data_IF_006862083743
#
_entry.id   IF_006862083743
#
_cell.length_a   1.000
_cell.length_b   1.000
_cell.length_c   1.000
_cell.angle_alpha   90.00
_cell.angle_beta   90.00
_cell.angle_gamma   90.00
#
_symmetry.space_group_name_H-M   'P 1'
#
loop_
_entity.id
_entity.type
_entity.pdbx_description
1 polymer ?
#
# COMPACT_ATOMS: atom_id res chain seq x y z
N UNK A 1 22.14 -6.07 13.46
CA UNK A 1 21.82 -7.43 13.44
C UNK A 1 20.77 -6.29 13.97
N UNK A 2 19.65 -6.05 14.07
CA UNK A 2 18.33 -6.35 14.24
C UNK A 2 17.43 -6.79 15.35
N UNK A 3 17.55 -5.10 15.50
CA UNK A 3 16.62 -4.34 16.90
C UNK A 3 14.95 -5.79 16.92
N UNK A 4 14.23 -5.96 16.27
CA UNK A 4 13.07 -6.64 16.06
C UNK A 4 13.57 -8.25 16.55
N UNK A 5 14.36 -8.77 16.56
CA UNK A 5 14.31 -10.37 17.15
C UNK A 5 14.73 -10.06 18.35
N UNK A 6 15.54 -8.63 18.72
CA UNK A 6 15.83 -8.33 20.30
C UNK A 6 14.39 -8.33 21.41
N UNK A 7 13.17 -7.52 20.59
CA UNK A 7 12.31 -7.48 21.26
C UNK A 7 11.39 -8.59 21.11
N UNK A 8 11.30 -9.76 20.29
CA UNK A 8 10.80 -10.82 20.09
C UNK A 8 11.10 -11.53 21.24
N UNK A 9 12.26 -11.99 21.31
CA UNK A 9 13.19 -12.82 22.75
C UNK A 9 12.70 -11.84 23.79
N UNK A 10 12.60 -10.94 23.87
CA UNK A 10 12.40 -10.01 25.63
C UNK A 10 10.66 -10.54 26.03
N UNK A 11 9.81 -9.97 25.10
CA UNK A 11 8.57 -9.49 25.47
C UNK A 11 7.57 -11.16 24.92
N UNK A 12 8.00 -12.21 24.36
CA UNK A 12 7.18 -12.92 24.03
C UNK A 12 7.93 -14.31 24.14
N UNK A 13 8.19 -15.01 25.25
CA UNK A 13 9.33 -16.00 25.50
C UNK A 13 8.53 -17.61 24.93
N UNK A 14 7.43 -17.40 24.96
CA UNK A 14 6.66 -18.81 24.88
C UNK A 14 5.90 -19.18 23.52
N UNK A 15 6.48 -18.05 22.83
CA UNK A 15 5.80 -17.88 21.45
C UNK A 15 7.34 -18.51 20.88
N UNK A 16 7.09 -19.21 19.14
CA UNK A 16 7.71 -19.42 18.00
C UNK A 16 7.24 -18.41 16.60
N UNK A 17 8.61 -17.27 17.03
CA UNK A 17 8.54 -16.69 15.82
C UNK A 17 8.60 -16.58 14.64
N UNK A 18 8.11 -16.56 13.14
CA UNK A 18 8.74 -16.75 12.07
C UNK A 18 9.39 -15.20 11.61
N UNK A 19 10.43 -14.87 11.26
CA UNK A 19 10.55 -13.47 10.66
C UNK A 19 11.14 -13.53 9.17
N UNK A 20 9.67 -13.32 8.52
CA UNK A 20 9.84 -12.99 7.19
C UNK A 20 10.58 -11.78 6.64
N UNK A 21 12.13 -11.69 5.77
CA UNK A 21 12.38 -10.66 5.57
C UNK A 21 12.05 -10.97 4.10
N UNK A 22 10.97 -10.16 3.54
CA UNK A 22 11.04 -9.96 1.94
C UNK A 22 11.86 -8.98 1.56
N UNK A 23 13.08 -9.72 1.17
CA UNK A 23 14.17 -9.30 0.13
C UNK A 23 13.90 -9.29 -1.42
N UNK A 24 13.11 -8.49 -1.53
CA UNK A 24 12.45 -8.66 -3.06
C UNK A 24 12.97 -7.40 -3.36
N UNK A 25 13.42 -7.86 -4.74
CA UNK A 25 14.62 -6.61 -5.62
C UNK A 25 13.60 -5.65 -5.48
N UNK A 26 12.30 -5.10 -5.29
CA UNK A 26 11.50 -4.28 -4.93
C UNK A 26 11.73 -3.11 -4.76
N UNK A 27 13.01 -2.96 -4.18
CA UNK A 27 13.35 -1.58 -3.54
C UNK A 27 14.95 -1.79 -4.08
N UNK A 28 14.93 -1.97 -5.40
CA UNK A 28 15.97 -0.78 -5.98
C UNK A 28 16.48 0.31 -5.28
N UNK A 29 17.28 0.12 -4.93
CA UNK A 29 17.71 1.59 -4.35
C UNK A 29 17.82 2.28 -5.46
N UNK A 30 16.81 4.21 -5.42
CA UNK A 30 17.19 4.34 -6.59
C UNK A 30 18.27 5.11 -6.29
N UNK A 31 19.09 5.26 -7.99
CA UNK A 31 20.05 6.15 -7.97
C UNK A 31 20.36 7.61 -7.00
N UNK A 32 21.50 7.73 -6.85
CA UNK A 32 21.78 8.94 -5.87
C UNK A 32 21.09 10.38 -6.93
N UNK A 33 21.02 9.93 -8.22
CA UNK A 33 20.25 11.29 -9.09
C UNK A 33 18.92 11.00 -9.56
N UNK A 34 18.14 9.64 -9.30
CA UNK A 34 16.97 9.06 -9.34
C UNK A 34 15.59 9.74 -8.52
N UNK A 35 15.09 10.67 -9.09
CA UNK A 35 13.67 11.66 -8.84
C UNK A 35 12.94 10.80 -7.56
N UNK A 36 13.81 11.26 -6.06
CA UNK A 36 12.18 10.70 -5.42
C UNK A 36 10.93 11.82 -5.87
N UNK A 37 10.13 10.69 -5.61
CA UNK A 37 8.48 11.65 -5.70
C UNK A 37 8.57 12.15 -4.71
N UNK A 38 9.06 12.07 -3.69
CA UNK A 38 8.68 13.20 -2.59
C UNK A 38 9.02 14.61 -2.46
N UNK A 39 9.84 14.97 -3.45
CA UNK A 39 10.08 15.94 -3.97
C UNK A 39 9.80 16.62 -5.38
N UNK A 40 8.79 16.01 -5.85
CA UNK A 40 7.99 16.47 -6.85
C UNK A 40 6.52 16.90 -6.40
N UNK A 41 6.31 18.02 -6.78
CA UNK A 41 4.93 19.24 -6.70
C UNK A 41 3.55 18.56 -6.69
N UNK A 42 3.04 18.35 -6.34
CA UNK A 42 1.27 18.44 -6.42
C UNK A 42 0.13 18.96 -7.48
N UNK A 43 0.94 19.92 -8.02
CA UNK A 43 0.55 20.96 -8.92
C UNK A 43 1.74 21.60 -9.57
N UNK A 44 1.45 22.58 -10.46
CA UNK A 44 2.64 22.99 -11.69
C UNK A 44 3.25 24.08 -10.67
N UNK A 45 4.42 24.11 -10.84
CA UNK A 45 5.27 25.12 -9.73
C UNK A 45 4.85 26.31 -10.47
N UNK A 46 5.19 27.75 -9.50
CA UNK A 46 4.75 29.25 -10.01
C UNK A 46 6.24 29.79 -10.63
N UNK A 47 6.99 29.34 -9.38
CA UNK A 47 8.59 30.30 -9.06
C UNK A 47 9.66 29.80 -9.53
N UNK A 48 10.08 28.30 -9.57
CA UNK A 48 11.04 27.60 -9.68
C UNK A 48 10.45 25.78 -10.85
N UNK A 49 10.81 25.69 -11.82
CA UNK A 49 10.59 24.61 -12.46
C UNK A 49 11.26 23.92 -11.63
N UNK A 50 10.68 22.24 -11.63
CA UNK A 50 11.47 21.14 -11.24
C UNK A 50 12.08 20.61 -12.63
N UNK A 51 13.17 20.52 -12.36
CA UNK A 51 14.21 20.41 -13.41
C UNK A 51 15.48 19.24 -12.74
N UNK A 52 16.02 18.48 -13.58
CA UNK A 52 17.37 17.31 -13.06
C UNK A 52 18.41 18.14 -13.04
N UNK A 53 19.45 17.89 -12.43
CA UNK A 53 20.66 18.40 -12.64
C UNK A 53 21.67 16.90 -13.61
N UNK A 54 22.16 17.24 -14.24
CA UNK A 54 22.97 16.25 -15.40
C UNK A 54 24.04 17.34 -15.62
N UNK A 55 25.11 16.48 -15.93
CA UNK A 55 26.85 16.73 -16.50
C UNK A 55 26.77 16.74 -18.07
N UNK A 56 26.95 18.33 -18.56
CA UNK A 56 27.34 17.75 -20.25
C UNK A 56 29.07 17.25 -20.44
N UNK A 57 28.74 17.33 -21.46
CA UNK A 57 29.50 16.77 -22.27
C UNK A 57 31.44 16.85 -22.05
N UNK A 58 31.51 18.60 -21.21
CA UNK A 58 32.25 19.40 -20.75
C UNK A 58 32.74 19.30 -19.51
N UNK A 59 31.46 18.30 -18.93
CA UNK A 59 31.63 17.96 -17.34
C UNK A 59 31.19 19.16 -16.24
N UNK A 60 30.01 20.35 -16.82
CA UNK A 60 29.32 21.21 -16.10
C UNK A 60 28.10 20.58 -16.15
N UNK A 61 27.52 20.90 -14.56
CA UNK A 61 26.34 20.82 -14.21
C UNK A 61 25.42 21.72 -15.09
N UNK A 62 24.53 21.09 -15.85
CA UNK A 62 23.48 21.60 -16.58
C UNK A 62 21.82 21.15 -15.82
N UNK A 63 20.84 22.24 -15.67
CA UNK A 63 19.31 21.78 -15.49
C UNK A 63 18.72 21.14 -16.69
N UNK A 64 18.42 20.41 -17.18
CA UNK A 64 17.35 19.33 -17.70
C UNK A 64 16.06 19.13 -17.90
N UNK A 65 15.25 18.95 -18.30
CA UNK A 65 14.01 18.51 -17.97
C UNK A 65 14.49 16.90 -17.53
N UNK A 66 13.63 16.43 -16.78
CA UNK A 66 13.36 15.24 -16.85
C UNK A 66 12.50 13.78 -17.61
N UNK A 67 12.99 13.22 -18.30
CA UNK A 67 12.83 12.11 -19.13
C UNK A 67 11.36 11.42 -18.42
N UNK A 68 10.52 11.28 -19.14
CA UNK A 68 9.39 11.00 -18.52
C UNK A 68 9.12 9.48 -18.65
N UNK A 69 8.09 8.60 -18.01
CA UNK A 69 7.94 7.45 -18.32
C UNK A 69 7.38 6.90 -19.09
N UNK A 70 6.88 5.33 -19.17
CA UNK A 70 5.87 4.92 -20.97
C UNK A 70 4.56 4.49 -19.92
N UNK A 71 3.42 4.61 -20.90
CA UNK A 71 2.56 4.05 -20.14
C UNK A 71 2.40 2.72 -20.17
N UNK A 72 1.35 1.84 -20.17
CA UNK A 72 1.41 0.49 -20.42
C UNK A 72 0.92 0.02 -22.05
N UNK A 73 0.10 0.89 -22.68
CA UNK A 73 0.37 0.69 -24.12
C UNK A 73 1.76 1.57 -24.75
N UNK A 74 3.04 1.54 -24.29
CA UNK A 74 4.24 2.01 -24.60
C UNK A 74 4.43 3.74 -24.90
N UNK A 75 3.28 4.14 -24.84
CA UNK A 75 3.44 5.82 -25.20
C UNK A 75 4.26 6.67 -23.97
N UNK A 76 4.96 7.41 -24.16
CA UNK A 76 5.47 8.44 -23.92
C UNK A 76 4.81 9.32 -22.70
N UNK A 77 5.09 9.10 -21.18
CA UNK A 77 4.18 10.17 -20.44
C UNK A 77 5.01 11.21 -19.86
N UNK A 78 4.33 12.53 -20.72
CA UNK A 78 5.20 13.62 -20.69
C UNK A 78 5.18 14.25 -19.19
N UNK A 79 6.16 14.60 -18.53
CA UNK A 79 6.29 14.97 -17.31
C UNK A 79 5.96 16.61 -17.52
N UNK A 80 6.03 17.20 -18.74
CA UNK A 80 6.65 18.53 -18.84
C UNK A 80 4.97 18.88 -19.43
N UNK A 81 4.46 20.71 -19.71
CA UNK A 81 3.71 20.90 -20.76
C UNK A 81 4.33 20.86 -22.40
N UNK A 82 3.58 20.65 -23.01
CA UNK A 82 3.94 20.33 -24.39
C UNK A 82 4.30 22.11 -24.94
N UNK A 83 5.35 22.40 -25.93
CA UNK A 83 5.38 23.90 -26.28
C UNK A 83 4.85 24.75 -26.68
N UNK A 84 3.28 23.93 -27.40
CA UNK A 84 2.27 25.10 -27.84
C UNK A 84 1.29 25.59 -26.34
N UNK A 85 1.29 25.62 -25.14
CA UNK A 85 0.62 25.60 -23.57
C UNK A 85 1.41 27.43 -23.38
N UNK A 86 0.11 27.31 -22.68
CA UNK A 86 0.61 28.89 -21.71
C UNK A 86 1.70 28.65 -20.53
N UNK A 87 1.93 26.78 -20.11
CA UNK A 87 2.89 26.85 -19.16
C UNK A 87 3.77 25.78 -20.00
N UNK A 88 4.25 26.10 -21.29
CA UNK A 88 5.11 25.41 -22.13
C UNK A 88 6.49 25.02 -21.48
N UNK A 89 6.75 23.82 -21.32
CA UNK A 89 8.27 23.33 -21.10
C UNK A 89 7.77 23.23 -19.28
N UNK A 90 7.19 23.85 -18.67
CA UNK A 90 6.87 23.90 -17.16
C UNK A 90 6.58 22.21 -16.80
N UNK A 91 6.96 21.76 -15.50
CA UNK A 91 6.56 20.44 -14.83
C UNK A 91 4.66 20.58 -14.36
N UNK A 92 4.21 19.41 -15.07
CA UNK A 92 2.83 19.27 -14.91
C UNK A 92 2.27 19.29 -13.92
N UNK A 93 2.73 18.85 -12.82
CA UNK A 93 2.62 18.37 -11.58
C UNK A 93 2.44 16.79 -11.18
N UNK A 94 2.32 16.05 -10.10
CA UNK A 94 2.08 15.03 -9.75
C UNK A 94 0.39 14.62 -10.10
N UNK A 95 -0.67 15.34 -9.77
CA UNK A 95 -1.73 15.35 -9.58
C UNK A 95 -1.96 15.50 -11.22
N UNK A 96 -1.95 16.16 -12.03
CA UNK A 96 -1.84 16.00 -13.51
C UNK A 96 -1.20 14.73 -14.12
N UNK A 97 0.29 14.69 -13.83
CA UNK A 97 0.40 13.23 -14.30
C UNK A 97 -0.42 11.78 -13.82
N UNK A 98 -0.48 11.95 -12.56
CA UNK A 98 -1.50 10.90 -12.14
C UNK A 98 -2.96 10.62 -12.61
N UNK A 99 -3.30 11.85 -13.02
CA UNK A 99 -5.09 11.65 -14.07
C UNK A 99 -4.78 11.48 -15.35
N UNK A 100 -3.58 11.54 -15.70
CA UNK A 100 -3.24 11.24 -17.07
C UNK A 100 -3.28 9.49 -17.26
N UNK A 101 -1.92 8.88 -16.01
CA UNK A 101 -1.76 7.71 -15.90
C UNK A 101 -2.95 6.53 -15.81
N UNK A 102 -4.72 7.68 -15.12
CA UNK A 102 -5.64 6.91 -15.11
C UNK A 102 -6.30 6.68 -15.77
N UNK A 103 -6.63 7.15 -17.26
CA UNK A 103 -7.08 7.65 -18.16
C UNK A 103 -6.92 6.67 -19.47
N UNK A 104 -5.40 6.43 -19.07
CA UNK A 104 -4.41 5.56 -19.94
C UNK A 104 -4.41 4.04 -20.04
N UNK A 105 -6.09 3.54 -19.06
CA UNK A 105 -5.67 1.98 -18.40
C UNK A 105 -6.22 1.47 -19.45
N UNK A 106 -5.60 0.30 -20.38
CA UNK A 106 -6.52 -0.52 -21.27
C UNK A 106 -7.32 -1.23 -20.06
N UNK A 107 -8.74 -1.51 -20.24
CA UNK A 107 -9.73 -1.82 -19.88
C UNK A 107 -9.09 -3.07 -18.90
N UNK A 108 -8.11 -4.14 -19.43
CA UNK A 108 -8.20 -5.72 -19.27
C UNK A 108 -6.99 -5.86 -18.15
N UNK A 109 -6.48 -4.78 -17.29
CA UNK A 109 -5.42 -5.49 -16.37
C UNK A 109 -6.10 -5.20 -14.96
N UNK A 110 -6.54 -4.39 -14.70
CA UNK A 110 -6.90 -3.87 -12.89
C UNK A 110 -8.33 -4.75 -12.84
N UNK A 111 -9.19 -5.28 -14.26
CA UNK A 111 -10.49 -5.82 -13.74
C UNK A 111 -10.17 -7.03 -13.37
N UNK A 112 -9.43 -7.93 -14.14
CA UNK A 112 -8.85 -9.73 -13.75
C UNK A 112 -8.69 -9.61 -12.13
N UNK A 113 -7.66 -8.40 -11.60
CA UNK A 113 -7.51 -8.61 -10.19
C UNK A 113 -9.06 -8.25 -9.18
N UNK A 114 -9.74 -7.14 -9.43
CA UNK A 114 -10.95 -7.24 -8.98
C UNK A 114 -12.14 -8.25 -8.85
N UNK A 115 -12.56 -9.15 -10.47
CA UNK A 115 -12.92 -10.20 -10.26
C UNK A 115 -12.51 -11.63 -9.17
N UNK A 116 -11.08 -11.49 -9.40
CA UNK A 116 -10.72 -12.68 -8.55
C UNK A 116 -10.74 -12.16 -6.94
N UNK A 117 -11.11 -11.34 -6.68
CA UNK A 117 -11.04 -10.91 -5.31
C UNK A 117 -12.29 -10.82 -4.82
N UNK A 118 -13.52 -10.64 -5.75
CA UNK A 118 -14.93 -10.59 -5.71
C UNK A 118 -15.41 -12.12 -5.96
N UNK A 119 -14.73 -13.02 -6.78
CA UNK A 119 -15.14 -14.65 -6.79
C UNK A 119 -14.28 -15.23 -5.27
N UNK A 120 -13.31 -14.58 -4.95
CA UNK A 120 -12.80 -15.25 -2.72
C UNK A 120 -13.95 -14.77 -2.24
N UNK A 121 -14.05 -13.47 -2.64
CA UNK A 121 -15.37 -12.94 -0.93
C UNK A 121 -16.93 -13.93 -1.70
N UNK A 122 -17.11 -14.24 -2.96
CA UNK A 122 -18.18 -14.75 -2.89
C UNK A 122 -18.17 -16.42 -2.46
N UNK A 123 -17.01 -17.55 -2.67
CA UNK A 123 -16.40 -18.23 -2.65
C UNK A 123 -16.24 -18.42 -0.91
N UNK A 124 -16.10 -17.90 -0.02
CA UNK A 124 -15.64 -17.86 1.34
C UNK A 124 -16.94 -18.16 2.19
N UNK A 125 -18.14 -17.94 2.02
CA UNK A 125 -19.50 -18.79 2.42
C UNK A 125 -19.71 -17.54 3.88
N UNK A 126 -18.83 -16.62 3.58
CA UNK A 126 -19.03 -15.86 5.26
C UNK A 126 -20.51 -15.56 5.27
N UNK A 127 -21.45 -15.53 6.35
CA UNK A 127 -22.64 -14.90 6.12
C UNK A 127 -22.44 -13.20 6.56
N UNK A 128 -23.35 -12.54 5.43
CA UNK A 128 -23.49 -11.43 5.95
C UNK A 128 -24.13 -10.99 7.26
N UNK A 129 -23.41 -10.63 8.34
CA UNK A 129 -23.92 -10.16 9.10
C UNK A 129 -23.88 -8.31 9.12
N UNK A 130 -25.40 -8.31 9.28
CA UNK A 130 -25.58 -7.21 9.12
C UNK A 130 -25.38 -6.28 10.42
N UNK A 131 -24.46 -5.60 10.83
CA UNK A 131 -23.91 -4.43 12.03
C UNK A 131 -24.96 -3.69 11.79
N UNK A 132 -26.05 -4.09 12.12
CA UNK A 132 -26.77 -2.98 12.86
C UNK A 132 -26.67 -3.28 14.39
N UNK A 133 -25.50 -2.83 15.10
CA UNK A 133 -25.58 -1.95 16.51
C UNK A 133 -24.12 -1.57 16.85
N UNK A 134 -24.39 -0.04 16.66
CA UNK A 134 -23.76 0.71 18.10
C UNK A 134 -23.18 1.84 17.41
N UNK A 135 -24.42 2.64 17.77
CA UNK A 135 -24.88 3.87 18.02
C UNK A 135 -24.79 3.97 19.73
N UNK A 136 -23.64 4.95 20.28
CA UNK A 136 -23.80 5.37 21.72
C UNK A 136 -22.56 3.98 22.26
N UNK A 137 -21.66 4.65 22.06
CA UNK A 137 -20.27 4.84 23.52
C UNK A 137 -19.42 5.72 22.68
N UNK A 138 -19.74 7.21 23.68
CA UNK A 138 -18.44 8.05 23.60
C UNK A 138 -17.26 7.41 24.59
N UNK A 139 -16.52 7.76 23.60
CA UNK A 139 -15.03 7.53 24.67
C UNK A 139 -14.19 7.90 23.82
N UNK A 140 -13.48 8.74 24.38
CA UNK A 140 -12.22 9.83 24.57
C UNK A 140 -10.86 8.69 23.93
N UNK A 141 -10.32 8.71 22.80
CA UNK A 141 -9.82 8.83 21.93
C UNK A 141 -8.42 9.46 22.46
N UNK A 142 -7.43 8.34 23.08
CA UNK A 142 -5.86 8.45 23.45
C UNK A 142 -4.92 8.18 22.01
N UNK A 143 -4.33 8.57 21.47
CA UNK A 143 -3.42 8.46 20.15
C UNK A 143 -2.40 7.58 20.60
N UNK A 144 -1.91 6.14 20.06
CA UNK A 144 -0.46 5.86 20.14
C UNK A 144 -0.84 4.20 20.33
N UNK A 145 -1.69 3.42 20.09
CA UNK A 145 -2.23 1.96 19.56
C UNK A 145 -2.48 1.60 18.05
N UNK A 146 -2.32 0.66 17.20
CA UNK A 146 -2.43 0.26 16.13
C UNK A 146 -2.86 -0.81 16.34
N UNK A 147 -3.48 -1.91 17.22
CA UNK A 147 -3.31 -3.82 16.75
C UNK A 147 -4.14 -4.21 15.42
N UNK A 148 -3.38 -4.83 14.59
CA UNK A 148 -3.41 -5.58 13.29
C UNK A 148 -4.20 -6.84 13.63
N UNK A 149 -5.69 -6.83 13.64
CA UNK A 149 -6.05 -8.61 13.43
C UNK A 149 -5.47 -9.19 12.06
N UNK A 150 -5.15 -10.25 12.28
CA UNK A 150 -4.58 -11.20 11.26
C UNK A 150 -5.89 -12.27 10.98
N UNK A 151 -6.81 -12.23 9.98
CA UNK A 151 -7.69 -13.76 9.91
C UNK A 151 -7.11 -14.85 10.14
N UNK A 152 -5.80 -15.41 10.44
CA UNK A 152 -5.54 -17.03 10.74
C UNK A 152 -5.76 -17.19 11.90
N UNK A 153 -6.49 -16.65 13.32
CA UNK A 153 -6.52 -16.99 14.51
C UNK A 153 -7.43 -17.50 14.69
N UNK A 154 -8.73 -17.34 13.52
CA UNK A 154 -10.19 -17.74 14.13
C UNK A 154 -10.18 -19.18 14.08
N UNK A 155 -9.56 -19.78 13.13
CA UNK A 155 -9.53 -21.05 12.87
C UNK A 155 -8.88 -22.01 13.94
N UNK A 156 -8.41 -21.44 15.32
CA UNK A 156 -7.66 -22.10 16.48
C UNK A 156 -9.05 -22.33 17.36
N UNK A 157 -9.42 -20.80 17.89
CA UNK A 157 -10.16 -20.61 19.38
C UNK A 157 -11.80 -21.64 18.55
N UNK A 158 -12.30 -21.47 17.49
CA UNK A 158 -13.42 -22.73 16.86
C UNK A 158 -13.12 -24.16 17.39
N UNK A 159 -11.96 -24.90 17.17
CA UNK A 159 -11.62 -25.98 17.75
C UNK A 159 -11.90 -26.06 19.43
N UNK A 160 -11.51 -25.46 19.88
CA UNK A 160 -11.93 -25.43 21.60
C UNK A 160 -13.18 -25.46 22.19
N UNK A 161 -13.71 -24.69 21.53
CA UNK A 161 -15.17 -24.54 21.90
C UNK A 161 -15.88 -26.06 21.67
N UNK A 162 -15.94 -26.43 20.12
CA UNK A 162 -16.52 -27.30 20.28
C UNK A 162 -16.41 -28.68 21.00
N UNK A 163 -15.21 -28.77 21.90
CA UNK A 163 -14.58 -30.49 22.34
C UNK A 163 -15.03 -29.96 24.06
N UNK A 164 -16.14 -28.72 24.77
CA UNK A 164 -16.87 -28.88 25.82
C UNK A 164 -18.28 -28.92 26.19
N UNK A 165 -18.82 -28.95 25.53
CA UNK A 165 -20.19 -29.45 25.23
C UNK A 165 -21.01 -30.94 25.66
N UNK A 166 -19.97 -31.56 25.93
CA UNK A 166 -20.40 -33.66 25.77
C UNK A 166 -19.79 -33.54 27.13
N UNK A 167 -20.34 -33.30 27.85
CA UNK A 167 -20.42 -33.89 29.84
C UNK A 167 -21.54 -33.25 30.30
N UNK A 168 -23.25 -33.58 30.46
CA UNK A 168 -24.20 -33.30 31.51
C UNK A 168 -24.26 -34.47 31.99
N UNK A 169 -24.11 -34.47 33.49
CA UNK A 169 -24.35 -35.33 34.04
C UNK A 169 -25.96 -35.62 34.50
N UNK A 170 -26.34 -37.52 34.47
CA UNK A 170 -27.35 -37.75 34.69
C UNK A 170 -27.37 -37.90 36.09
N UNK A 171 -28.77 -37.10 36.42
CA UNK A 171 -29.47 -36.46 37.71
C UNK A 171 -30.01 -38.35 38.12
N UNK A 172 -29.28 -39.04 39.03
CA UNK A 172 -29.84 -40.29 39.93
C UNK A 172 -31.02 -40.02 40.85
N UNK A 173 -32.03 -40.01 40.40
CA UNK A 173 -33.14 -40.40 41.61
C UNK A 173 -33.30 -41.04 42.85
N UNK A 174 -33.00 -40.93 43.94
CA UNK A 174 -33.12 -41.97 44.75
C UNK A 174 -34.66 -41.88 45.61
#
# INVERSE_FOLDING_TARGET
MSHAADILAKHYTSEDHVIVVHNSPTHHKQGAGAPSAARMPKYTPKEKNLLAESTDDNGNKVLVPMTGGYFSNGEPQLLYWPANDKCARWFKGMAEIAKESRDVVPETVCQKNTEFLLRLRQNSGMPEQETEQESVWGASFRPGIRLFWHPAGIRQFLRLAAAKQISKPTATQI
#
